data_IF_358575035401
#
_entry.id   IF_358575035401
#
_cell.length_a   1.000
_cell.length_b   1.000
_cell.length_c   1.000
_cell.angle_alpha   90.00
_cell.angle_beta   90.00
_cell.angle_gamma   90.00
#
_symmetry.space_group_name_H-M   'P 1'
#
loop_
_entity.id
_entity.type
_entity.pdbx_description
1 polymer ?
#
# COMPACT_ATOMS: atom_id res chain seq x y z
N UNK A 1 -15.65 -24.19 -63.87
CA UNK A 1 -14.99 -24.35 -62.57
C UNK A 1 -15.19 -23.23 -61.96
N UNK A 2 -15.93 -23.04 -61.27
CA UNK A 2 -16.19 -21.14 -60.28
C UNK A 2 -15.36 -21.64 -58.72
N UNK A 3 -14.40 -21.26 -58.48
CA UNK A 3 -13.76 -21.60 -57.04
C UNK A 3 -14.23 -20.09 -56.47
N UNK A 4 -14.83 -21.24 -55.65
CA UNK A 4 -15.81 -20.09 -54.42
C UNK A 4 -14.24 -20.21 -52.83
N UNK A 5 -13.72 -18.58 -52.87
CA UNK A 5 -12.80 -18.44 -52.29
C UNK A 5 -13.14 -17.96 -51.07
N UNK A 6 -13.33 -18.50 -49.83
CA UNK A 6 -13.36 -18.67 -48.68
C UNK A 6 -12.42 -17.59 -47.67
N UNK A 7 -12.78 -16.30 -47.50
CA UNK A 7 -12.14 -15.36 -46.80
C UNK A 7 -12.56 -15.46 -45.15
N UNK A 8 -11.47 -16.41 -44.45
CA UNK A 8 -11.65 -16.22 -43.10
C UNK A 8 -10.80 -14.96 -42.24
N UNK A 9 -11.87 -14.47 -41.81
CA UNK A 9 -11.87 -13.04 -40.61
C UNK A 9 -10.80 -13.61 -39.47
N UNK A 10 -9.67 -13.52 -39.24
CA UNK A 10 -8.44 -14.01 -37.90
C UNK A 10 -9.66 -12.40 -36.96
N UNK A 11 -9.93 -12.85 -36.22
CA UNK A 11 -10.84 -11.68 -35.11
C UNK A 11 -9.77 -12.64 -33.99
N UNK A 12 -8.52 -11.39 -33.93
CA UNK A 12 -7.84 -10.68 -32.88
C UNK A 12 -8.56 -10.52 -31.84
N UNK A 13 -8.89 -11.34 -30.60
CA UNK A 13 -9.20 -10.41 -29.34
C UNK A 13 -8.18 -10.32 -28.59
N UNK A 14 -8.08 -9.12 -28.57
CA UNK A 14 -6.67 -8.28 -27.91
C UNK A 14 -7.56 -8.52 -26.19
N UNK A 15 -6.66 -9.58 -25.21
CA UNK A 15 -6.93 -9.82 -24.34
C UNK A 15 -6.50 -8.65 -23.64
N UNK A 16 -7.57 -7.64 -22.98
CA UNK A 16 -6.88 -6.04 -22.31
C UNK A 16 -6.42 -7.03 -20.51
N UNK A 17 -4.94 -6.61 -21.03
CA UNK A 17 -4.29 -6.79 -19.29
C UNK A 17 -5.61 -5.75 -18.26
N UNK A 18 -6.07 -6.60 -17.63
CA UNK A 18 -6.78 -5.83 -16.45
C UNK A 18 -5.72 -5.02 -15.93
N UNK A 19 -5.52 -3.74 -15.93
CA UNK A 19 -4.42 -2.67 -14.76
C UNK A 19 -5.54 -1.97 -13.82
N UNK A 20 -4.87 -2.03 -12.32
CA UNK A 20 -5.82 -1.42 -11.46
C UNK A 20 -5.48 0.02 -11.88
N UNK A 21 -6.87 1.01 -11.44
CA UNK A 21 -6.96 2.28 -11.55
C UNK A 21 -6.08 2.86 -10.10
N UNK A 22 -4.51 3.67 -10.63
CA UNK A 22 -4.27 4.11 -9.63
C UNK A 22 -4.25 5.75 -9.36
N UNK A 23 -3.62 6.36 -8.23
CA UNK A 23 -3.36 7.67 -8.07
C UNK A 23 -2.47 7.90 -9.22
N UNK A 24 -2.63 9.53 -9.87
CA UNK A 24 -2.29 9.94 -10.67
C UNK A 24 -1.17 10.96 -10.49
N UNK A 25 0.57 10.69 -9.97
CA UNK A 25 1.25 11.27 -9.74
C UNK A 25 1.78 12.68 -10.59
N UNK A 26 1.20 13.93 -10.72
CA UNK A 26 1.67 15.29 -11.44
C UNK A 26 2.20 16.30 -10.73
N UNK A 27 2.98 17.14 -11.34
CA UNK A 27 3.43 18.07 -11.24
C UNK A 27 4.58 17.87 -10.22
N UNK A 28 5.12 18.72 -9.48
CA UNK A 28 6.48 18.73 -9.02
C UNK A 28 6.44 18.06 -7.75
N UNK A 29 7.55 17.19 -7.06
CA UNK A 29 7.53 16.69 -5.98
C UNK A 29 5.94 16.30 -5.52
N UNK A 30 5.32 15.53 -6.13
CA UNK A 30 3.77 15.58 -6.21
C UNK A 30 3.73 14.65 -4.69
N UNK A 31 2.70 14.88 -3.91
CA UNK A 31 2.31 14.20 -2.32
C UNK A 31 0.86 13.27 -2.59
N UNK A 32 0.57 12.28 -1.48
CA UNK A 32 -0.48 11.87 -1.58
C UNK A 32 -0.70 11.55 -0.07
N UNK A 33 -2.11 11.97 0.46
CA UNK A 33 -2.56 11.55 2.10
C UNK A 33 -3.54 10.62 1.83
N UNK A 34 -3.64 9.77 3.25
CA UNK A 34 -4.64 9.07 3.32
C UNK A 34 -5.22 8.91 5.06
N UNK A 35 -6.01 9.64 5.31
CA UNK A 35 -6.36 9.13 6.71
C UNK A 35 -7.73 8.19 7.06
N UNK A 36 -8.25 7.93 6.04
CA UNK A 36 -9.10 6.41 6.17
C UNK A 36 -10.50 6.78 6.71
N UNK A 37 -10.71 8.09 6.86
CA UNK A 37 -11.48 8.73 7.63
C UNK A 37 -13.23 8.07 6.87
N UNK A 38 -13.28 7.91 5.43
CA UNK A 38 -14.08 7.66 4.84
C UNK A 38 -14.78 6.13 4.96
N UNK A 39 -13.84 5.49 5.94
CA UNK A 39 -14.36 3.86 6.13
C UNK A 39 -15.65 3.65 6.85
N UNK A 40 -15.98 2.29 6.86
CA UNK A 40 -17.70 2.67 7.38
C UNK A 40 -17.59 2.42 8.82
N UNK A 41 -18.36 3.17 9.38
CA UNK A 41 -18.56 2.86 11.15
C UNK A 41 -19.18 1.81 11.21
N UNK A 42 -20.04 1.14 10.54
CA UNK A 42 -21.13 0.20 10.68
C UNK A 42 -20.79 -1.03 9.46
N UNK A 43 -21.45 -2.07 10.23
CA UNK A 43 -20.86 -3.13 9.82
C UNK A 43 -22.08 -4.02 8.38
N UNK A 44 -21.38 -4.75 7.43
CA UNK A 44 -22.52 -4.78 6.29
C UNK A 44 -21.67 -4.12 5.10
N UNK A 45 -20.37 -3.37 5.15
CA UNK A 45 -19.93 -2.90 3.84
C UNK A 45 -19.19 -3.89 2.80
N UNK A 46 -19.56 -4.30 1.90
CA UNK A 46 -18.61 -4.77 0.89
C UNK A 46 -17.33 -4.21 0.67
N UNK A 47 -16.55 -4.58 0.46
CA UNK A 47 -14.86 -3.96 0.33
C UNK A 47 -15.31 -4.26 -1.33
N UNK A 48 -15.00 -2.90 -2.12
CA UNK A 48 -14.40 -3.14 -3.27
C UNK A 48 -13.51 -2.29 -3.51
N UNK A 49 -12.58 -2.82 -4.62
CA UNK A 49 -11.00 -2.31 -4.73
C UNK A 49 -11.36 -0.96 -5.54
N UNK A 50 -10.73 0.20 -5.10
CA UNK A 50 -10.92 1.32 -5.99
C UNK A 50 -12.42 1.84 -5.96
N UNK A 51 -12.87 1.31 -5.25
CA UNK A 51 -14.23 2.11 -4.62
C UNK A 51 -14.40 2.46 -3.26
N UNK A 52 -14.51 1.60 -2.03
CA UNK A 52 -14.44 1.86 -0.87
C UNK A 52 -13.08 2.59 -0.35
N UNK A 53 -11.96 2.65 -1.13
CA UNK A 53 -11.53 4.02 -0.89
C UNK A 53 -10.32 4.21 -2.25
N UNK A 54 -10.19 5.29 -3.29
CA UNK A 54 -9.94 5.57 -4.38
C UNK A 54 -8.58 4.79 -4.51
N UNK A 55 -8.39 4.46 -5.53
CA UNK A 55 -6.97 3.38 -5.96
C UNK A 55 -6.56 2.64 -4.90
N UNK A 56 -7.13 2.61 -3.82
CA UNK A 56 -6.88 1.24 -2.96
C UNK A 56 -7.35 -0.15 -2.87
N UNK A 57 -6.57 -1.26 -2.64
CA UNK A 57 -7.08 -2.44 -3.10
C UNK A 57 -6.71 -3.43 -1.81
N UNK A 58 -7.56 -4.46 -1.57
CA UNK A 58 -7.33 -5.33 -0.81
C UNK A 58 -7.65 -6.75 -1.53
N UNK A 59 -6.60 -7.95 -1.15
CA UNK A 59 -6.70 -9.66 -1.37
C UNK A 59 -7.66 -10.13 -0.61
N UNK A 60 -8.74 -9.48 -0.66
CA UNK A 60 -9.99 -9.79 0.25
C UNK A 60 -11.14 -10.45 -0.06
N UNK A 61 -11.80 -11.40 0.13
CA UNK A 61 -13.48 -11.46 -0.33
C UNK A 61 -14.50 -11.00 0.72
N UNK A 62 -15.27 -10.02 0.28
CA UNK A 62 -16.56 -10.23 1.07
C UNK A 62 -16.49 -8.81 1.66
N UNK A 63 -17.34 -8.15 2.76
CA UNK A 63 -16.90 -7.05 4.05
C UNK A 63 -16.04 -6.69 4.54
N UNK A 64 -15.49 -5.76 4.17
CA UNK A 64 -14.69 -5.15 5.23
C UNK A 64 -15.48 -4.99 6.88
N UNK A 65 -14.47 -5.49 7.83
CA UNK A 65 -15.29 -5.22 9.49
C UNK A 65 -15.14 -4.26 9.50
N UNK A 66 -15.82 -3.69 11.09
CA UNK A 66 -16.04 -2.55 11.71
C UNK A 66 -15.85 -3.33 13.17
N UNK A 67 -14.45 -2.53 13.62
CA UNK A 67 -14.36 -3.26 15.16
C UNK A 67 -13.08 -2.08 15.66
N UNK A 68 -13.66 -2.09 17.46
CA UNK A 68 -12.82 -0.79 18.34
C UNK A 68 -11.65 -2.21 18.73
N UNK A 69 -11.37 -3.51 17.88
CA UNK A 69 -10.23 -4.40 18.55
C UNK A 69 -10.78 -5.37 19.45
N UNK A 70 -11.87 -5.23 19.82
CA UNK A 70 -12.32 -6.62 20.95
C UNK A 70 -12.42 -8.02 19.77
N UNK A 71 -13.51 -7.79 18.68
CA UNK A 71 -13.49 -8.64 17.83
C UNK A 71 -12.53 -10.18 17.43
N UNK A 72 -12.75 -11.15 17.59
CA UNK A 72 -11.99 -12.09 16.80
C UNK A 72 -12.27 -12.38 15.29
N UNK A 73 -12.96 -11.51 15.00
CA UNK A 73 -13.37 -12.21 13.09
C UNK A 73 -12.08 -11.88 11.90
N UNK A 74 -11.53 -13.21 11.39
CA UNK A 74 -10.44 -12.70 10.87
C UNK A 74 -11.08 -11.90 9.47
N UNK A 75 -9.85 -10.48 9.03
CA UNK A 75 -10.44 -10.30 7.61
C UNK A 75 -9.67 -8.29 7.78
N UNK A 76 -10.29 -7.95 6.77
CA UNK A 76 -9.67 -6.38 6.29
C UNK A 76 -10.35 -5.99 7.50
N UNK A 77 -10.05 -4.71 8.25
CA UNK A 77 -10.77 -4.36 8.98
C UNK A 77 -10.54 -2.50 9.03
N UNK A 78 -11.97 -1.86 8.75
CA UNK A 78 -12.09 -0.15 9.52
C UNK A 78 -12.15 -0.65 11.02
N UNK A 79 -11.10 -0.31 11.58
CA UNK A 79 -10.83 0.15 12.98
C UNK A 79 -10.83 1.51 13.48
N UNK A 80 -11.55 1.50 14.60
CA UNK A 80 -11.83 3.00 15.83
C UNK A 80 -12.82 2.41 16.42
N UNK A 81 -12.73 3.50 17.34
CA UNK A 81 -14.10 3.28 18.39
C UNK A 81 -15.50 3.63 17.74
N UNK A 82 -16.53 2.75 18.85
CA UNK A 82 -18.20 2.78 17.92
C UNK A 82 -18.60 4.12 18.00
N UNK A 83 -19.08 4.13 16.32
CA UNK A 83 -19.64 5.28 15.67
C UNK A 83 -18.28 6.14 15.57
N UNK A 84 -17.44 6.77 15.31
CA UNK A 84 -16.02 7.61 15.53
C UNK A 84 -15.76 7.16 13.89
N UNK A 85 -15.65 8.44 13.52
CA UNK A 85 -15.43 8.78 11.87
C UNK A 85 -13.90 8.28 11.44
N UNK A 86 -13.05 8.86 13.03
CA UNK A 86 -11.72 8.68 13.12
C UNK A 86 -11.51 6.87 13.00
N UNK A 87 -11.02 6.91 11.80
CA UNK A 87 -10.49 4.82 11.38
C UNK A 87 -9.34 4.95 10.81
N UNK A 88 -8.72 3.62 11.15
CA UNK A 88 -7.39 3.14 10.89
C UNK A 88 -7.94 2.14 9.76
N UNK A 89 -7.29 1.68 8.31
CA UNK A 89 -7.00 0.56 7.67
C UNK A 89 -6.61 -0.35 8.07
N UNK A 90 -6.99 -1.39 8.72
CA UNK A 90 -6.05 -3.00 9.04
C UNK A 90 -6.65 -3.78 8.96
N UNK A 91 -6.06 -4.96 9.34
CA UNK A 91 -6.62 -6.15 9.36
C UNK A 91 -6.63 -7.38 11.23
N UNK A 92 -6.83 -8.40 10.81
CA UNK A 92 -6.70 -9.37 11.88
C UNK A 92 -6.60 -10.81 11.00
N UNK A 93 -5.15 -11.07 10.61
CA UNK A 93 -4.68 -12.17 9.92
C UNK A 93 -5.12 -13.00 11.29
N UNK A 94 -5.09 -14.82 10.99
CA UNK A 94 -5.24 -15.91 11.34
C UNK A 94 -5.66 -17.24 10.67
N UNK A 95 -5.61 -18.33 11.09
CA UNK A 95 -5.22 -19.79 10.72
C UNK A 95 -6.00 -20.01 9.64
N UNK A 96 -7.11 -19.48 9.59
CA UNK A 96 -8.11 -19.42 8.53
C UNK A 96 -7.94 -18.20 7.35
N UNK A 97 -7.48 -17.39 7.89
CA UNK A 97 -7.20 -16.42 6.77
C UNK A 97 -5.80 -15.98 6.99
N UNK A 98 -4.91 -16.56 6.55
CA UNK A 98 -3.13 -16.80 6.73
C UNK A 98 -2.41 -15.53 6.24
N UNK A 99 -2.93 -14.77 5.36
CA UNK A 99 -2.14 -13.72 4.81
C UNK A 99 -3.70 -12.99 4.56
N UNK A 100 -3.17 -11.51 4.62
CA UNK A 100 -4.01 -10.22 4.28
C UNK A 100 -3.43 -9.30 4.06
N UNK A 101 -3.34 -8.65 2.13
CA UNK A 101 -2.76 -7.95 1.83
C UNK A 101 -3.85 -6.58 1.63
N UNK A 102 -3.15 -5.26 1.68
CA UNK A 102 -3.74 -4.09 1.02
C UNK A 102 -2.51 -3.04 0.82
N UNK A 103 -3.64 -2.24 0.21
CA UNK A 103 -2.13 -1.31 -0.16
C UNK A 103 -3.25 -0.32 -0.98
N UNK A 104 -2.33 0.61 -1.97
CA UNK A 104 -2.27 1.83 -2.83
C UNK A 104 -1.52 1.85 -3.58
N UNK A 105 -2.34 2.28 -5.03
CA UNK A 105 -0.86 2.00 -6.30
C UNK A 105 -0.78 3.49 -6.82
N UNK A 106 0.24 3.57 -7.38
CA UNK A 106 0.62 5.34 -8.03
C UNK A 106 0.73 4.94 -9.51
N UNK A 107 0.67 6.29 -10.34
CA UNK A 107 1.39 6.19 -11.54
C UNK A 107 2.14 7.45 -11.51
N UNK A 108 3.42 7.46 -11.93
CA UNK A 108 3.80 8.90 -12.46
C UNK A 108 3.50 9.36 -13.69
N UNK A 109 2.71 10.02 -13.69
CA UNK A 109 2.11 10.99 -15.01
C UNK A 109 2.88 12.47 -14.39
N UNK A 110 3.83 13.02 -14.18
CA UNK A 110 4.89 13.93 -13.93
C UNK A 110 5.68 13.52 -15.17
N UNK A 111 6.35 15.24 -15.18
CA UNK A 111 7.40 15.29 -16.41
C UNK A 111 8.87 14.25 -16.10
N UNK A 112 8.91 13.88 -15.13
CA UNK A 112 10.58 13.42 -14.60
C UNK A 112 10.26 12.25 -14.16
N UNK A 113 11.42 11.03 -14.01
CA UNK A 113 11.44 9.64 -13.13
C UNK A 113 11.49 10.40 -11.46
N UNK A 114 10.98 9.98 -10.91
CA UNK A 114 10.76 9.70 -9.36
C UNK A 114 12.05 9.14 -9.24
N UNK A 115 12.86 9.54 -8.19
CA UNK A 115 14.57 8.98 -7.80
C UNK A 115 13.94 8.52 -6.17
N UNK A 116 13.64 9.24 -5.28
CA UNK A 116 12.81 8.58 -4.82
C UNK A 116 11.76 9.11 -4.12
N UNK A 117 10.64 8.65 -2.66
CA UNK A 117 9.84 8.84 -2.36
C UNK A 117 10.03 9.17 -0.25
N UNK A 118 8.94 9.79 0.11
CA UNK A 118 9.64 9.89 1.65
C UNK A 118 8.14 9.05 1.75
N UNK A 119 7.91 7.81 2.94
CA UNK A 119 6.65 7.90 2.96
C UNK A 119 6.77 7.71 5.00
N UNK A 120 5.55 8.15 4.94
CA UNK A 120 5.11 8.26 7.02
C UNK A 120 3.58 7.50 6.78
N UNK A 121 3.49 6.83 8.22
CA UNK A 121 1.92 6.68 8.40
C UNK A 121 2.20 5.91 9.73
N UNK A 122 1.09 6.46 10.77
CA UNK A 122 1.22 5.56 11.91
C UNK A 122 0.54 4.19 12.07
N UNK A 123 1.17 3.64 12.60
CA UNK A 123 0.77 2.40 12.22
C UNK A 123 0.22 2.39 14.06
N UNK A 124 -0.46 1.54 14.18
CA UNK A 124 -1.72 1.09 15.09
C UNK A 124 -2.06 -0.41 15.86
N UNK A 125 -2.06 -0.87 16.54
CA UNK A 125 -2.63 -1.61 17.35
C UNK A 125 -3.71 -1.94 18.38
N UNK A 126 -4.85 -2.47 17.68
CA UNK A 126 -6.16 -2.43 18.06
C UNK A 126 -6.51 -3.57 18.95
N UNK A 127 -5.71 -4.91 18.83
CA UNK A 127 -6.01 -6.10 19.26
C UNK A 127 -4.74 -6.36 19.96
N UNK A 128 -4.50 -6.42 20.83
CA UNK A 128 -3.78 -7.87 21.80
C UNK A 128 -4.60 -9.21 21.28
N UNK A 129 -3.66 -10.30 20.56
CA UNK A 129 -4.23 -11.55 20.72
C UNK A 129 -3.87 -12.41 21.38
N UNK A 130 -3.94 -11.93 23.08
CA UNK A 130 -3.36 -12.74 24.28
C UNK A 130 -1.89 -13.93 23.31
N UNK A 131 -0.89 -13.18 22.69
CA UNK A 131 0.62 -13.80 22.14
C UNK A 131 1.37 -13.15 22.96
N UNK A 132 2.20 -13.70 23.38
CA UNK A 132 3.47 -12.66 24.30
C UNK A 132 4.31 -12.44 23.42
N UNK A 133 4.21 -12.60 21.70
CA UNK A 133 5.18 -12.43 20.71
C UNK A 133 4.76 -11.50 19.66
N UNK A 134 5.59 -10.61 19.48
CA UNK A 134 5.51 -9.34 18.92
C UNK A 134 4.85 -9.64 17.68
N UNK A 135 3.70 -9.11 16.63
CA UNK A 135 3.23 -9.07 15.35
C UNK A 135 3.45 -8.37 14.42
N UNK A 136 3.87 -8.34 13.55
CA UNK A 136 4.26 -7.56 12.34
C UNK A 136 3.24 -7.33 11.17
N UNK A 137 2.99 -6.20 10.89
CA UNK A 137 2.60 -5.34 9.95
C UNK A 137 3.38 -5.00 8.58
N UNK A 138 3.82 -5.45 7.97
CA UNK A 138 5.23 -5.30 6.68
C UNK A 138 4.75 -4.26 5.59
N UNK A 139 5.95 -3.42 5.66
CA UNK A 139 5.48 -2.69 4.45
C UNK A 139 6.22 -3.66 3.13
N UNK A 140 6.13 -3.17 2.03
CA UNK A 140 6.11 -3.06 0.50
C UNK A 140 6.33 -2.14 -0.35
N UNK A 141 7.24 -2.38 -1.21
CA UNK A 141 6.73 -1.73 -2.25
C UNK A 141 6.87 -2.59 -3.79
N UNK A 142 6.17 -2.46 -5.05
CA UNK A 142 6.66 -2.51 -6.18
C UNK A 142 6.47 -1.67 -7.71
N UNK A 143 7.65 -1.47 -8.16
CA UNK A 143 7.43 -0.70 -9.26
C UNK A 143 7.01 -1.60 -10.57
N UNK A 144 6.24 -0.88 -11.50
CA UNK A 144 5.69 -1.95 -12.87
C UNK A 144 5.13 -2.53 -11.90
N UNK A 145 3.91 -2.75 -11.21
CA UNK A 145 2.96 -3.62 -10.90
C UNK A 145 2.10 -2.76 -11.41
N UNK A 146 1.05 -3.81 -12.25
CA UNK A 146 -0.45 -3.72 -12.77
C UNK A 146 -1.48 -4.04 -11.59
N UNK A 147 -1.42 -4.51 -10.55
CA UNK A 147 -2.13 -5.19 -9.64
C UNK A 147 -0.99 -5.63 -7.93
N UNK A 148 -2.13 -5.59 -7.16
CA UNK A 148 -1.50 -5.68 -6.33
C UNK A 148 -1.27 -6.74 -5.70
N UNK A 149 -1.83 -7.90 -5.99
CA UNK A 149 -1.36 -9.54 -5.77
C UNK A 149 -0.31 -10.17 -6.58
N UNK A 150 0.47 -9.25 -7.47
CA UNK A 150 1.87 -9.04 -8.24
C UNK A 150 3.11 -9.65 -6.83
N UNK A 151 3.98 -10.53 -7.27
CA UNK A 151 4.68 -11.15 -6.64
C UNK A 151 5.84 -10.44 -6.81
N UNK A 152 7.21 -10.64 -6.04
CA UNK A 152 8.51 -9.71 -5.91
C UNK A 152 8.21 -8.16 -6.13
N UNK A 153 7.34 -7.53 -4.89
CA UNK A 153 7.50 -6.70 -3.97
C UNK A 153 8.79 -6.56 -3.07
N UNK A 154 9.32 -5.69 -2.98
CA UNK A 154 10.25 -5.24 -2.07
C UNK A 154 10.37 -4.86 -0.79
N UNK A 155 10.86 -5.55 -0.06
CA UNK A 155 10.63 -4.80 1.57
C UNK A 155 11.42 -3.80 2.22
N UNK A 156 10.50 -2.84 2.92
CA UNK A 156 11.21 -2.02 3.75
C UNK A 156 10.73 -2.18 5.30
N UNK A 157 11.76 -3.23 5.64
CA UNK A 157 11.80 -3.52 6.96
C UNK A 157 11.40 -2.49 7.97
N UNK A 158 12.67 -1.38 8.05
CA UNK A 158 12.66 -0.30 8.63
C UNK A 158 11.32 0.61 8.81
N UNK A 159 10.10 0.37 7.92
CA UNK A 159 9.00 0.69 8.30
C UNK A 159 7.77 -0.43 8.00
N UNK A 160 8.32 -1.22 9.17
CA UNK A 160 7.48 -2.40 9.69
C UNK A 160 6.94 -1.99 10.84
N UNK A 161 5.42 -2.17 11.31
CA UNK A 161 5.23 -1.80 11.96
C UNK A 161 5.01 -3.19 13.28
N UNK A 162 5.32 -2.89 14.28
CA UNK A 162 5.70 -4.24 15.21
C UNK A 162 4.65 -3.78 16.34
N UNK A 163 3.91 -4.74 16.63
CA UNK A 163 3.17 -4.58 17.82
C UNK A 163 3.59 -3.95 19.40
N UNK A 164 3.44 -3.28 20.14
CA UNK A 164 3.71 -2.62 21.10
C UNK A 164 3.08 -3.17 22.35
N UNK A 165 2.20 -3.75 21.95
CA UNK A 165 1.53 -4.56 23.18
C UNK A 165 2.18 -6.30 23.23
N UNK A 166 2.59 -7.23 23.49
CA UNK A 166 2.14 -8.21 23.46
C UNK A 166 2.28 -9.06 24.59
N UNK A 167 1.08 -9.69 25.16
CA UNK A 167 0.87 -10.08 26.24
C UNK A 167 0.35 -11.75 25.83
N UNK A 168 -0.06 -12.17 27.14
CA UNK A 168 -0.52 -13.50 27.20
C UNK A 168 -1.82 -13.63 27.27
N UNK A 169 -2.50 -12.79 27.59
CA UNK A 169 -3.78 -12.54 28.03
C UNK A 169 -4.65 -11.50 26.56
N UNK A 170 -5.74 -12.10 26.47
CA UNK A 170 -6.18 -10.87 25.16
C UNK A 170 -6.99 -9.83 25.66
N UNK A 171 -6.68 -8.61 25.05
CA UNK A 171 -7.45 -7.84 25.26
C UNK A 171 -7.74 -6.43 23.72
N UNK A 172 -8.82 -5.62 24.25
CA UNK A 172 -8.68 -4.62 22.99
C UNK A 172 -8.04 -3.93 23.74
N UNK A 173 -7.58 -2.84 22.73
CA UNK A 173 -6.60 -1.81 22.69
C UNK A 173 -7.17 -0.46 21.84
N UNK A 174 -6.98 0.46 22.33
CA UNK A 174 -7.45 1.79 21.74
C UNK A 174 -6.16 2.26 20.30
N UNK A 175 -6.16 2.06 19.55
CA UNK A 175 -4.90 1.92 18.46
C UNK A 175 -4.44 3.57 18.64
N UNK A 176 -5.46 4.57 18.93
CA UNK A 176 -5.24 5.93 18.92
C UNK A 176 -4.23 6.45 20.03
N UNK A 177 -4.31 5.43 21.21
CA UNK A 177 -3.31 5.67 22.28
C UNK A 177 -2.05 5.76 21.77
N UNK A 178 -0.83 6.36 22.29
CA UNK A 178 0.61 6.52 21.87
C UNK A 178 1.62 5.43 22.85
N UNK A 179 0.69 4.73 23.40
CA UNK A 179 1.23 3.65 23.69
C UNK A 179 1.26 2.54 22.88
N UNK A 180 -0.04 2.61 21.97
CA UNK A 180 -0.50 1.27 21.02
C UNK A 180 0.13 1.26 19.76
N UNK A 181 0.38 2.87 19.47
CA UNK A 181 0.79 2.99 18.66
C UNK A 181 2.37 3.51 18.14
N UNK A 182 2.96 3.86 16.55
CA UNK A 182 3.98 4.43 16.61
C UNK A 182 4.15 5.13 15.19
N UNK A 183 4.43 6.48 14.90
CA UNK A 183 5.15 6.76 13.50
C UNK A 183 5.94 6.28 12.97
N UNK A 184 6.08 6.09 11.93
CA UNK A 184 7.01 5.05 10.62
C UNK A 184 7.02 6.16 9.67
N UNK A 185 8.30 6.42 9.25
CA UNK A 185 9.15 7.05 8.62
C UNK A 185 10.07 7.00 7.57
N UNK A 186 10.22 6.87 6.31
CA UNK A 186 11.29 6.58 5.31
C UNK A 186 11.43 7.07 4.40
N UNK A 187 12.38 7.04 3.40
CA UNK A 187 13.17 7.98 2.37
C UNK A 187 13.86 6.41 1.35
N UNK A 188 12.84 6.21 0.74
CA UNK A 188 13.48 4.91 -0.50
C UNK A 188 13.68 5.78 -1.67
N UNK A 189 15.36 5.58 -1.63
CA UNK A 189 15.58 5.36 -3.05
C UNK A 189 15.08 4.79 -4.43
N UNK A 190 14.39 5.28 -5.27
CA UNK A 190 13.73 4.41 -6.07
C UNK A 190 14.40 5.07 -7.59
N UNK A 191 13.98 4.45 -8.97
CA UNK A 191 13.74 4.71 -10.27
C UNK A 191 12.15 4.52 -10.94
N UNK A 192 11.22 5.51 -10.38
CA UNK A 192 9.86 5.37 -11.28
C UNK A 192 9.84 6.36 -12.54
N UNK A 193 10.28 5.66 -13.77
CA UNK A 193 10.23 6.25 -14.78
C UNK A 193 8.78 6.78 -15.18
N UNK A 194 8.72 8.06 -15.83
CA UNK A 194 7.57 8.58 -16.70
C UNK A 194 6.47 7.04 -17.02
N UNK A 195 5.54 7.85 -16.47
CA UNK A 195 4.57 6.12 -17.01
C UNK A 195 4.54 4.67 -16.67
N UNK A 196 5.33 4.67 -15.23
CA UNK A 196 5.71 3.45 -14.78
C UNK A 196 4.11 3.27 -13.37
N UNK A 197 4.12 2.58 -13.23
CA UNK A 197 3.34 2.31 -11.72
C UNK A 197 3.98 1.95 -11.13
N UNK A 198 4.30 2.44 -9.45
CA UNK A 198 4.20 1.74 -8.50
C UNK A 198 2.64 1.53 -7.03
N UNK A 199 3.40 0.49 -6.81
CA UNK A 199 2.37 -0.40 -5.37
C UNK A 199 2.99 -0.05 -4.10
N UNK A 200 2.20 0.40 -3.56
CA UNK A 200 2.76 0.31 -1.87
C UNK A 200 1.75 -0.58 -0.92
N UNK A 201 1.97 -1.71 -0.54
CA UNK A 201 1.09 -2.88 0.37
C UNK A 201 1.36 -2.88 1.65
N UNK A 202 1.08 -3.35 2.59
CA UNK A 202 1.30 -4.06 3.96
C UNK A 202 0.33 -5.25 4.01
N UNK A 203 1.59 -6.19 4.67
CA UNK A 203 0.91 -7.57 4.54
C UNK A 203 0.90 -8.01 5.98
N UNK A 204 -0.34 -8.67 6.33
CA UNK A 204 -0.63 -9.20 7.73
C UNK A 204 -0.40 -10.81 7.40
N UNK A 205 0.50 -11.27 7.93
CA UNK A 205 0.51 -13.17 8.35
C UNK A 205 0.07 -13.33 9.64
N UNK A 206 -0.42 -14.67 9.23
CA UNK A 206 -0.97 -15.29 10.65
C UNK A 206 0.65 -15.94 11.54
N UNK A 207 0.43 -15.38 12.62
CA UNK A 207 1.60 -15.90 13.64
C UNK A 207 1.03 -17.13 14.23
N UNK A 208 2.31 -17.89 14.97
CA UNK A 208 1.63 -18.86 15.82
C UNK A 208 0.68 -18.51 17.26
N UNK A 209 -0.43 -18.66 16.92
CA UNK A 209 -1.22 -18.22 18.70
C UNK A 209 -2.32 -17.68 18.32
N UNK A 210 -2.54 -16.71 18.88
CA UNK A 210 -3.68 -15.66 18.95
C UNK A 210 -3.18 -14.45 18.32
N UNK A 211 -3.68 -13.82 16.91
CA UNK A 211 -3.09 -12.73 16.10
C UNK A 211 -3.18 -11.38 16.52
N UNK A 212 -2.65 -10.14 16.70
CA UNK A 212 -2.83 -9.38 16.72
C UNK A 212 -3.63 -8.48 15.41
N UNK A 213 -4.60 -7.59 16.07
CA UNK A 213 -5.52 -6.49 15.17
C UNK A 213 -4.38 -5.01 15.31
N UNK A 214 -3.91 -4.87 13.82
CA UNK A 214 -2.77 -3.83 13.33
C UNK A 214 -3.56 -3.36 12.08
N UNK A 215 -3.50 -2.23 11.94
CA UNK A 215 -4.11 -1.01 11.13
C UNK A 215 -2.77 0.00 11.22
N UNK A 216 -3.17 0.91 9.71
CA UNK A 216 -2.27 2.12 9.12
C UNK A 216 -3.53 3.29 9.22
N UNK A 217 -2.66 4.42 9.77
CA UNK A 217 -3.80 5.75 9.77
C UNK A 217 -2.14 6.93 9.26
N UNK A 218 -3.38 7.55 8.72
CA UNK A 218 -2.15 9.27 8.59
C UNK A 218 -1.51 8.76 7.43
N UNK A 219 -1.73 8.15 6.44
CA UNK A 219 -0.68 7.68 5.55
C UNK A 219 -0.47 9.32 4.90
N UNK A 220 0.91 9.60 4.42
CA UNK A 220 1.73 10.46 4.33
C UNK A 220 2.64 10.12 3.37
N UNK A 221 2.71 10.32 1.83
CA UNK A 221 3.68 10.39 0.65
C UNK A 221 4.10 11.39 0.07
N UNK A 222 5.04 11.78 -0.07
CA UNK A 222 5.69 12.79 -0.55
C UNK A 222 6.93 12.03 -1.66
N UNK A 223 6.86 12.54 -2.98
CA UNK A 223 7.74 11.30 -4.71
C UNK A 223 8.50 13.13 -4.88
N UNK A 224 10.02 12.24 -4.65
CA UNK A 224 10.98 13.61 -5.19
C UNK A 224 11.28 13.19 -6.92
N UNK A 225 10.69 14.25 -7.81
CA UNK A 225 10.87 13.78 -9.04
C UNK A 225 11.66 15.11 -9.58
N UNK A 226 11.99 16.31 -8.63
CA UNK A 226 13.04 17.58 -9.06
C UNK A 226 14.68 17.18 -9.39
N UNK A 227 14.48 17.47 -10.51
CA UNK A 227 16.15 17.31 -10.97
C UNK A 227 16.99 18.41 -10.49
N UNK A 228 17.88 17.92 -9.65
CA UNK A 228 18.65 19.05 -9.03
C UNK A 228 19.46 20.14 -9.95
N UNK A 229 19.79 21.29 -9.87
CA UNK A 229 19.86 21.81 -11.03
C UNK A 229 21.30 21.51 -11.04
N UNK A 230 22.09 20.74 -12.34
CA UNK A 230 23.87 20.27 -12.53
C UNK A 230 24.25 21.48 -13.21
N UNK A 231 24.67 22.54 -12.24
CA UNK A 231 25.47 24.00 -12.49
C UNK A 231 27.38 23.55 -12.61
N UNK A 232 27.03 23.80 -13.88
CA UNK A 232 28.94 23.70 -14.46
C UNK A 232 29.50 24.49 -14.09
N UNK A 233 30.39 24.40 -13.11
CA UNK A 233 30.65 25.45 -12.39
C UNK A 233 32.22 25.83 -13.04
N UNK A 234 32.76 25.18 -13.65
CA UNK A 234 33.88 25.45 -14.67
C UNK A 234 33.45 24.24 -15.75
N UNK A 235 34.20 24.81 -17.33
CA UNK A 235 34.72 24.17 -17.76
C UNK A 235 36.26 24.34 -19.08
N UNK A 236 36.82 22.94 -18.92
CA UNK A 236 38.15 23.42 -19.89
C UNK A 236 38.34 22.66 -20.93
N UNK A 237 38.99 23.09 -22.17
CA UNK A 237 39.11 22.35 -23.27
C UNK A 237 40.07 22.71 -23.83
N UNK A 238 41.04 21.69 -24.36
CA UNK A 238 42.37 21.18 -24.71
C UNK A 238 42.10 21.42 -25.84
N UNK A 239 42.53 22.35 -27.31
CA UNK A 239 42.90 22.34 -28.55
C UNK A 239 43.57 20.78 -28.86
N UNK A 240 43.85 19.80 -29.70
CA UNK A 240 44.86 18.87 -30.06
C UNK A 240 45.26 19.54 -31.19
N UNK A 241 46.54 20.25 -31.06
CA UNK A 241 46.93 20.53 -32.80
C UNK A 241 47.31 19.48 -33.41
N UNK A 242 47.06 18.97 -34.63
CA UNK A 242 47.86 17.90 -35.20
C UNK A 242 49.26 18.42 -35.85
N UNK A 243 50.24 18.48 -35.45
CA UNK A 243 51.42 18.76 -36.54
C UNK A 243 51.41 17.49 -37.52
#
# INVERSE_FOLDING_TARGET
MKRNLTIIALVFFSFGHLVAQTFSLTGTNPTYTQNFNTLPTATGTSWVNNSTIPNWYANISGNILVGSGSGTSLGLYSYGAASNTERALGSLAGNSTPLIEFGVGFTNNSSTTITSFVITYKGEQWRNGGNANTHKLAFFYKIGASTLDETGYEAVSLIDFNSPIATATASALDGNASVNSATLTHNCTVNIPVGSTVFFKWQDVNESGGDHGMGVDDLSVTFNNQVLPVELVSFSAKIRVKM
#
